data_IF_638113739280
#
_entry.id   IF_638113739280
#
_cell.length_a   1.000
_cell.length_b   1.000
_cell.length_c   1.000
_cell.angle_alpha   90.00
_cell.angle_beta   90.00
_cell.angle_gamma   90.00
#
_symmetry.space_group_name_H-M   'P 1'
#
loop_
_entity.id
_entity.type
_entity.pdbx_description
1 polymer ?
#
# COMPACT_ATOMS: atom_id res chain seq x y z
N UNK A 1 7.62 20.13 2.97
CA UNK A 1 7.12 19.37 3.63
C UNK A 1 6.08 18.49 3.36
N UNK A 2 5.63 18.42 2.25
CA UNK A 2 4.40 17.90 1.86
C UNK A 2 5.19 16.99 1.22
N UNK A 3 6.14 17.38 -0.23
CA UNK A 3 6.55 16.55 -1.09
C UNK A 3 7.57 15.39 -0.64
N UNK A 4 8.05 15.39 0.69
CA UNK A 4 9.06 14.54 1.16
C UNK A 4 8.33 13.30 1.82
N UNK A 5 7.17 13.20 2.67
CA UNK A 5 6.38 12.81 2.95
C UNK A 5 5.85 11.72 1.33
N UNK A 6 5.42 12.46 0.89
CA UNK A 6 4.73 11.72 -0.40
C UNK A 6 5.67 10.95 -0.96
N UNK A 7 6.88 11.19 -1.91
CA UNK A 7 7.56 10.44 -2.23
C UNK A 7 8.40 9.51 -1.77
N UNK A 8 8.47 9.69 -0.39
CA UNK A 8 8.94 8.49 0.98
C UNK A 8 8.40 7.18 1.09
N UNK A 9 6.70 7.60 0.42
CA UNK A 9 5.49 6.98 0.88
C UNK A 9 5.80 6.17 -0.65
N UNK A 10 5.17 7.02 -1.69
CA UNK A 10 5.66 6.25 -3.04
C UNK A 10 6.69 5.16 -3.55
N UNK A 11 7.87 5.63 -3.24
CA UNK A 11 9.18 4.90 -3.04
C UNK A 11 9.22 3.87 -2.15
N UNK A 12 8.37 3.71 -0.89
CA UNK A 12 8.73 2.79 -0.28
C UNK A 12 7.78 1.61 -0.84
N UNK A 13 6.72 2.09 -1.05
CA UNK A 13 5.67 1.33 -1.56
C UNK A 13 5.64 0.37 -3.17
N UNK A 14 5.95 1.67 -4.25
CA UNK A 14 6.77 0.88 -5.13
C UNK A 14 8.05 -0.11 -5.22
N UNK A 15 8.81 0.69 -4.07
CA UNK A 15 9.93 -0.49 -4.42
C UNK A 15 9.94 -1.94 -3.11
N UNK A 16 9.04 -1.91 -2.25
CA UNK A 16 8.85 -2.79 -0.87
C UNK A 16 7.54 -3.65 -2.02
N UNK A 17 6.73 -3.21 -2.69
CA UNK A 17 5.60 -3.87 -3.43
C UNK A 17 6.95 -4.87 -4.80
N UNK A 18 7.56 -3.95 -5.29
CA UNK A 18 8.49 -5.04 -6.79
C UNK A 18 8.74 -6.02 -5.86
N UNK A 19 10.17 -5.80 -5.04
CA UNK A 19 10.53 -7.02 -4.25
C UNK A 19 9.33 -7.85 -3.61
N UNK A 20 8.09 -7.88 -3.20
CA UNK A 20 7.60 -8.61 -2.55
C UNK A 20 7.28 -9.30 -4.57
N UNK A 21 6.77 -8.76 -5.58
CA UNK A 21 6.35 -9.68 -6.29
C UNK A 21 8.00 -10.52 -6.96
N UNK A 22 8.81 -9.76 -7.10
CA UNK A 22 10.18 -10.70 -7.30
C UNK A 22 10.28 -11.67 -6.42
N UNK A 23 10.47 -11.46 -5.24
CA UNK A 23 10.45 -12.77 -4.46
C UNK A 23 9.33 -13.88 -4.74
N UNK A 24 8.04 -13.78 -4.87
CA UNK A 24 6.97 -14.35 -5.39
C UNK A 24 7.21 -15.54 -6.07
N UNK A 25 7.97 -14.13 -7.46
CA UNK A 25 8.32 -15.03 -8.70
C UNK A 25 9.23 -16.32 -8.56
N UNK A 26 10.58 -15.98 -7.77
CA UNK A 26 11.32 -16.68 -7.27
C UNK A 26 10.73 -17.94 -6.60
N UNK A 27 9.94 -17.84 -5.35
CA UNK A 27 9.30 -18.86 -4.77
C UNK A 27 8.24 -19.76 -5.93
N UNK A 28 7.83 -18.95 -6.98
CA UNK A 28 7.10 -19.61 -7.83
C UNK A 28 7.47 -20.53 -8.72
N UNK A 29 9.15 -20.27 -9.13
CA UNK A 29 10.04 -20.96 -9.65
C UNK A 29 10.46 -22.38 -9.07
N UNK A 30 9.88 -22.11 -7.99
CA UNK A 30 10.50 -23.26 -6.43
C UNK A 30 9.47 -24.39 -6.43
N UNK A 31 7.95 -24.13 -6.74
CA UNK A 31 7.00 -25.08 -6.58
C UNK A 31 6.52 -25.21 -8.07
N UNK A 32 6.28 -26.61 -8.18
CA UNK A 32 5.63 -27.49 -9.50
C UNK A 32 3.90 -26.94 -9.69
N UNK A 33 3.23 -26.14 -8.39
CA UNK A 33 1.74 -25.61 -8.43
C UNK A 33 1.54 -24.45 -9.14
N UNK A 34 1.21 -24.25 -10.59
CA UNK A 34 0.58 -22.92 -10.86
C UNK A 34 -0.01 -22.15 -10.11
N UNK A 35 -0.59 -22.02 -9.38
CA UNK A 35 -1.30 -21.47 -8.26
C UNK A 35 -0.54 -20.78 -7.70
N UNK A 36 0.35 -21.39 -7.13
CA UNK A 36 1.25 -20.79 -5.95
C UNK A 36 1.54 -19.33 -6.12
N UNK A 37 1.92 -18.99 -7.25
CA UNK A 37 2.72 -18.00 -7.53
C UNK A 37 1.97 -16.50 -7.44
N UNK A 38 0.71 -15.96 -7.67
CA UNK A 38 0.38 -15.82 -7.52
C UNK A 38 -0.58 -14.98 -6.00
N UNK A 39 -0.72 -16.26 -5.82
CA UNK A 39 -1.46 -16.31 -4.09
C UNK A 39 -0.34 -15.43 -3.09
N UNK A 40 1.30 -16.27 -3.44
CA UNK A 40 1.90 -15.20 -2.84
C UNK A 40 2.47 -14.15 -2.66
N UNK A 41 2.34 -13.58 -4.27
CA UNK A 41 2.24 -11.99 -4.80
C UNK A 41 1.41 -11.51 -3.36
N UNK A 42 0.49 -11.74 -4.27
CA UNK A 42 -1.02 -11.57 -3.35
C UNK A 42 -0.71 -11.16 -1.98
N UNK A 43 -0.24 -12.29 -0.93
CA UNK A 43 0.09 -11.96 0.55
C UNK A 43 1.05 -11.02 0.49
N UNK A 44 2.47 -11.25 -0.09
CA UNK A 44 3.25 -9.95 0.38
C UNK A 44 3.20 -8.88 -0.37
N UNK A 45 2.30 -8.65 -0.97
CA UNK A 45 1.92 -7.15 -1.57
C UNK A 45 0.94 -6.66 -0.48
N UNK A 46 0.00 -7.92 -0.10
CA UNK A 46 -0.99 -7.21 1.16
C UNK A 46 0.01 -6.85 2.48
N UNK A 47 0.94 -7.34 2.72
CA UNK A 47 2.03 -7.18 4.04
C UNK A 47 3.03 -6.00 3.74
N UNK A 48 2.66 -5.42 2.67
CA UNK A 48 3.90 -4.42 2.33
C UNK A 48 2.45 -3.12 2.12
N UNK A 49 1.42 -2.87 1.95
CA UNK A 49 0.46 -2.55 1.74
C UNK A 49 -0.13 -2.19 3.51
N UNK A 50 -0.17 -2.61 4.57
CA UNK A 50 -0.29 -2.42 5.50
C UNK A 50 1.25 -1.92 6.28
N UNK A 51 2.56 -2.51 6.36
CA UNK A 51 3.68 -2.20 7.16
C UNK A 51 4.17 -1.37 6.71
N UNK A 52 3.93 -0.42 5.02
CA UNK A 52 4.81 0.73 4.65
C UNK A 52 4.13 1.87 5.29
N UNK A 53 2.30 1.78 5.22
CA UNK A 53 1.95 2.94 5.71
C UNK A 53 2.50 3.07 7.77
N UNK A 54 2.15 1.54 7.96
CA UNK A 54 3.16 1.96 10.00
C UNK A 54 4.10 2.37 9.62
N UNK A 55 5.06 1.81 8.98
CA UNK A 55 6.61 2.65 9.20
C UNK A 55 6.54 3.86 8.77
N UNK A 56 5.93 4.32 7.69
CA UNK A 56 5.93 6.01 7.06
C UNK A 56 5.06 6.74 7.72
N UNK A 57 4.11 6.23 8.69
CA UNK A 57 3.25 7.22 9.49
C UNK A 57 3.76 7.24 10.92
N UNK A 58 4.21 6.52 11.69
CA UNK A 58 4.96 6.71 13.02
C UNK A 58 5.89 7.96 13.31
N UNK A 59 6.47 8.06 12.24
CA UNK A 59 7.37 9.24 12.95
C UNK A 59 6.94 10.64 12.37
N UNK A 60 5.64 10.43 11.74
CA UNK A 60 5.04 11.90 11.18
C UNK A 60 3.68 12.22 11.80
N UNK A 61 3.36 11.31 12.84
CA UNK A 61 2.08 11.29 13.69
C UNK A 61 2.73 12.75 14.56
N UNK A 62 3.70 13.15 14.86
CA UNK A 62 4.22 14.10 15.59
C UNK A 62 4.32 15.00 15.15
N UNK A 63 4.70 15.71 13.77
CA UNK A 63 4.82 16.38 13.03
C UNK A 63 3.71 17.19 12.11
N UNK A 64 2.82 16.38 11.93
CA UNK A 64 1.50 16.92 10.56
C UNK A 64 0.44 16.04 11.52
N UNK A 65 -0.70 17.06 10.40
CA UNK A 65 -1.99 17.14 11.19
C UNK A 65 -2.67 15.76 10.36
N UNK A 66 -3.79 14.94 10.52
CA UNK A 66 -4.10 13.50 10.22
C UNK A 66 -4.71 14.11 8.99
N UNK A 67 -5.64 14.94 7.97
CA UNK A 67 -5.54 15.10 7.34
C UNK A 67 -4.31 15.11 5.99
N UNK A 68 -2.85 15.51 6.71
CA UNK A 68 -2.18 15.63 5.64
C UNK A 68 -1.65 14.68 5.66
N UNK A 69 -1.40 14.10 6.82
CA UNK A 69 -1.07 12.45 6.24
C UNK A 69 -1.67 11.45 5.68
N UNK A 70 -3.14 12.06 5.83
CA UNK A 70 -4.31 10.96 4.61
C UNK A 70 -3.86 10.98 3.87
N UNK A 71 -3.79 12.69 2.60
CA UNK A 71 -3.67 12.69 1.89
C UNK A 71 -2.46 12.84 1.14
N UNK A 72 -1.62 12.73 1.87
CA UNK A 72 0.16 12.72 1.52
C UNK A 72 0.49 10.91 1.27
N UNK A 73 -0.23 9.95 2.18
CA UNK A 73 -0.19 8.31 2.20
C UNK A 73 -0.97 8.09 0.89
N UNK A 74 -2.11 8.35 0.73
CA UNK A 74 -3.51 8.01 -0.20
C UNK A 74 -2.34 8.48 -1.84
N UNK A 75 -2.17 9.86 -1.92
CA UNK A 75 -1.44 10.07 -3.33
C UNK A 75 0.01 9.35 -3.45
N UNK A 76 0.73 8.59 -2.05
CA UNK A 76 2.16 7.88 -1.90
C UNK A 76 1.53 6.33 -2.67
N UNK A 77 0.21 5.80 -2.03
CA UNK A 77 -0.35 4.63 -2.58
C UNK A 77 -0.65 4.58 -4.02
N UNK A 78 -1.08 5.92 -4.20
CA UNK A 78 -1.59 5.88 -6.03
C UNK A 78 -0.25 5.75 -6.67
N UNK A 79 0.33 7.03 -6.59
CA UNK A 79 1.94 6.89 -7.18
C UNK A 79 2.81 5.45 -7.35
N UNK A 80 2.59 5.00 -6.14
CA UNK A 80 3.63 3.58 -5.90
C UNK A 80 2.77 2.16 -7.14
N UNK A 81 1.20 2.72 -6.70
CA UNK A 81 0.75 1.62 -8.03
C UNK A 81 0.78 1.94 -9.42
N UNK A 82 0.86 3.11 -9.65
CA UNK A 82 1.37 3.71 -11.02
C UNK A 82 2.99 3.41 -11.25
N UNK A 83 3.68 3.81 -10.58
CA UNK A 83 5.46 2.85 -10.46
C UNK A 83 5.40 1.15 -10.40
N UNK A 84 4.14 1.00 -9.90
CA UNK A 84 4.85 -1.16 -9.90
C UNK A 84 4.49 -1.63 -11.71
N UNK A 85 5.63 -2.08 -12.14
CA UNK A 85 5.41 -2.83 -13.24
C UNK A 85 4.53 -3.58 -13.58
N UNK A 86 4.45 -4.59 -12.64
CA UNK A 86 3.34 -5.79 -12.98
C UNK A 86 1.98 -5.21 -12.61
N UNK A 87 1.46 -4.34 -12.14
CA UNK A 87 0.20 -3.32 -12.00
C UNK A 87 0.09 -3.19 -13.77
N UNK A 88 0.87 -2.88 -14.34
CA UNK A 88 0.40 -2.54 -15.71
C UNK A 88 0.28 -3.70 -16.66
N UNK A 89 0.93 -5.24 -16.51
CA UNK A 89 0.59 -6.29 -16.80
C UNK A 89 -0.89 -6.66 -16.21
N UNK A 90 -1.66 -5.76 -15.36
CA UNK A 90 -2.75 -6.82 -14.56
C UNK A 90 -2.10 -7.69 -13.99
N UNK A 91 -1.10 -7.60 -13.48
CA UNK A 91 -0.77 -8.51 -12.19
C UNK A 91 -0.15 -7.82 -11.05
N UNK A 92 -0.77 -6.97 -10.50
CA UNK A 92 -0.53 -5.79 -9.58
C UNK A 92 -0.96 -6.77 -8.10
N UNK A 93 -1.86 -7.41 -7.57
CA UNK A 93 -2.32 -7.57 -6.73
C UNK A 93 -2.92 -8.96 -6.54
N UNK A 94 -4.38 -8.90 -6.23
CA UNK A 94 -5.46 -10.59 -6.11
C UNK A 94 -6.25 -10.81 -7.35
N UNK A 95 -6.79 -9.79 -8.25
CA UNK A 95 -7.73 -10.00 -9.24
C UNK A 95 -7.17 -10.82 -10.18
N UNK A 96 -6.00 -10.98 -10.46
CA UNK A 96 -5.51 -12.35 -11.39
C UNK A 96 -5.82 -13.73 -10.64
N UNK A 97 -6.41 -13.86 -9.30
CA UNK A 97 -6.61 -14.82 -8.86
C UNK A 97 -8.20 -15.50 -9.25
N UNK A 98 -8.65 -14.25 -9.81
CA UNK A 98 -10.20 -14.89 -9.88
C UNK A 98 -10.26 -14.86 -11.28
N UNK A 99 -9.62 -13.73 -12.14
CA UNK A 99 -9.90 -13.04 -13.55
C UNK A 99 -8.78 -13.62 -14.66
N UNK A 100 -8.53 -13.38 -15.22
CA UNK A 100 -7.32 -13.47 -16.33
C UNK A 100 -6.98 -12.43 -16.61
N UNK A 101 -5.76 -11.77 -16.76
CA UNK A 101 -5.13 -10.82 -16.71
C UNK A 101 -5.33 -9.63 -17.75
N UNK A 102 -5.76 -8.41 -17.64
CA UNK A 102 -6.76 -7.23 -17.98
C UNK A 102 -6.95 -5.94 -17.72
N UNK A 103 -7.47 -5.57 -18.81
CA UNK A 103 -7.58 -4.07 -18.23
C UNK A 103 -8.97 -4.24 -16.98
N UNK A 104 -9.60 -5.02 -16.51
CA UNK A 104 -10.36 -5.26 -15.97
C UNK A 104 -10.15 -5.35 -14.27
N UNK A 105 -8.63 -6.29 -14.21
CA UNK A 105 -7.95 -6.94 -13.46
C UNK A 105 -7.29 -5.48 -13.17
N UNK A 106 -6.83 -5.17 -13.91
CA UNK A 106 -5.72 -3.85 -13.55
C UNK A 106 -6.67 -2.77 -12.95
N UNK A 107 -8.44 -2.69 -12.86
CA UNK A 107 -8.51 -1.44 -12.49
C UNK A 107 -9.69 -2.14 -10.82
N UNK A 108 -9.19 -3.45 -11.22
CA UNK A 108 -10.04 -4.24 -9.16
C UNK A 108 -8.31 -4.03 -8.78
N UNK A 109 -7.38 -4.65 -9.05
CA UNK A 109 -6.17 -4.72 -8.18
C UNK A 109 -5.88 -2.75 -7.82
N UNK A 110 -5.94 -1.71 -8.86
CA UNK A 110 -6.24 -0.52 -8.42
C UNK A 110 -7.12 -0.02 -7.21
N UNK A 111 -7.97 -0.38 -7.05
CA UNK A 111 -9.02 -0.32 -6.62
C UNK A 111 -8.93 -1.09 -5.05
N UNK A 112 -8.61 -2.44 -4.83
CA UNK A 112 -7.61 -3.25 -4.10
C UNK A 112 -6.76 -2.68 -2.94
N UNK A 113 -5.86 -2.28 -3.81
CA UNK A 113 -4.51 -1.44 -3.36
C UNK A 113 -4.95 -0.43 -2.74
N UNK A 114 -5.89 0.33 -3.27
CA UNK A 114 -6.41 1.93 -2.62
C UNK A 114 -6.60 1.52 -1.28
N UNK A 115 -7.82 0.31 -1.39
CA UNK A 115 -9.09 0.37 -0.52
C UNK A 115 -8.08 -0.41 0.74
N UNK A 116 -7.20 -1.93 0.57
CA UNK A 116 -6.14 -2.32 1.77
C UNK A 116 -5.12 -1.16 2.04
N UNK A 117 -4.55 -0.32 1.00
CA UNK A 117 -3.63 0.75 1.68
C UNK A 117 -4.21 1.91 2.72
N UNK A 118 -5.22 2.46 1.88
CA UNK A 118 -5.77 2.92 2.85
C UNK A 118 -6.82 2.42 4.02
N UNK A 119 -7.14 1.35 4.06
CA UNK A 119 -7.58 0.81 5.08
C UNK A 119 -6.45 1.28 6.06
N UNK A 120 -5.48 0.21 5.84
CA UNK A 120 -3.98 0.22 6.64
C UNK A 120 -3.87 1.79 7.42
N UNK A 121 -4.08 2.47 6.20
CA UNK A 121 -3.44 4.15 6.89
C UNK A 121 -4.21 4.51 7.88
N UNK A 122 -5.72 4.63 7.72
CA UNK A 122 -6.78 4.80 8.57
C UNK A 122 -6.56 3.94 9.52
N UNK A 123 -6.25 2.96 10.07
CA UNK A 123 -6.12 2.40 11.15
C UNK A 123 -4.93 2.87 11.88
N UNK A 124 -3.76 3.22 11.10
CA UNK A 124 -2.32 3.29 11.50
C UNK A 124 -2.57 5.16 12.21
N UNK A 125 -3.53 6.21 11.43
CA UNK A 125 -3.53 7.03 11.33
C UNK A 125 -4.78 7.49 12.89
N UNK A 126 -5.16 6.73 13.45
CA UNK A 126 -6.58 6.72 14.42
C UNK A 126 -6.18 7.39 15.88
N UNK A 127 -4.41 7.11 16.16
CA UNK A 127 -4.33 7.67 17.66
C UNK A 127 -3.98 9.25 17.42
N UNK A 128 -3.70 9.73 16.04
CA UNK A 128 -3.58 11.10 16.05
C UNK A 128 -4.95 11.86 16.10
N UNK A 129 -5.45 11.55 16.24
CA UNK A 129 -7.01 12.55 16.62
C UNK A 129 -7.60 12.52 17.86
N UNK A 130 -7.18 12.12 18.55
CA UNK A 130 -7.21 11.36 20.35
C UNK A 130 -6.26 12.52 20.90
N UNK A 131 -5.45 13.59 20.31
CA UNK A 131 -4.81 14.82 21.05
C UNK A 131 -5.10 15.64 20.37
N UNK A 132 -5.61 16.15 19.44
CA UNK A 132 -6.62 17.20 18.99
C UNK A 132 -7.89 17.66 19.67
N UNK A 133 -8.59 16.68 20.38
CA UNK A 133 -9.51 16.37 21.44
C UNK A 133 -9.05 17.00 22.90
N UNK A 134 -7.53 16.55 23.26
CA UNK A 134 -7.06 16.75 24.59
C UNK A 134 -6.79 18.34 24.99
N UNK A 135 -6.53 19.55 24.15
CA UNK A 135 -6.09 20.31 24.54
C UNK A 135 -7.12 21.75 24.15
N UNK A 136 -8.58 21.28 23.67
CA UNK A 136 -9.42 21.98 23.87
C UNK A 136 -10.64 21.97 25.35
N UNK A 137 -10.49 21.74 26.64
CA UNK A 137 -11.04 21.16 28.09
C UNK A 137 -10.11 21.64 28.70
N UNK A 138 -9.62 23.15 28.50
CA UNK A 138 -9.39 24.00 29.85
C UNK A 138 -10.45 25.01 30.15
N UNK A 139 -11.48 24.82 30.96
CA UNK A 139 -12.53 25.68 31.08
C UNK A 139 -12.97 24.84 32.45
#
# INVERSE_FOLDING_TARGET
MRPALLAQVAVLTAVTAQLGAFLATLAAQQTTDLGAAPALRTLLVTAVLVVVPWWTVRPWLLRATRGQIRLGCGLGLALGYALYPAAWAGRGYAAELVTAPGTTTRLLDLVLWLVVGGAALLVVSAPAGTRESATYDVR
#
